data_IF_131302336853
#
_entry.id   IF_131302336853
#
_cell.length_a   1.000
_cell.length_b   1.000
_cell.length_c   1.000
_cell.angle_alpha   90.00
_cell.angle_beta   90.00
_cell.angle_gamma   90.00
#
_symmetry.space_group_name_H-M   'P 1'
#
loop_
_entity.id
_entity.type
_entity.pdbx_description
1 polymer ?
#
# COMPACT_ATOMS: atom_id res chain seq x y z
N UNK A 1 73.22 -35.59 19.30
CA UNK A 1 72.76 -33.95 18.16
C UNK A 1 71.98 -33.37 19.15
N UNK A 2 72.52 -32.37 18.89
CA UNK A 2 71.89 -30.44 18.58
C UNK A 2 71.00 -30.52 20.08
N UNK A 3 71.51 -29.85 20.94
CA UNK A 3 70.55 -28.55 22.14
C UNK A 3 71.28 -27.43 21.98
N UNK A 4 70.71 -26.09 21.40
CA UNK A 4 71.31 -25.27 22.43
C UNK A 4 71.98 -24.14 22.22
N UNK A 5 71.46 -22.89 22.08
CA UNK A 5 71.68 -21.25 23.19
C UNK A 5 72.51 -20.31 21.73
N UNK A 6 72.49 -19.45 22.06
CA UNK A 6 72.36 -18.78 22.88
C UNK A 6 72.03 -17.26 22.33
N UNK A 7 71.43 -16.02 22.84
CA UNK A 7 70.97 -14.69 22.95
C UNK A 7 72.38 -13.92 23.46
N UNK A 8 72.72 -13.34 22.85
CA UNK A 8 73.67 -11.89 23.12
C UNK A 8 72.66 -10.31 22.89
N UNK A 9 72.58 -9.78 23.80
CA UNK A 9 71.99 -8.65 23.77
C UNK A 9 72.92 -7.37 23.72
N UNK A 10 72.88 -6.20 24.04
CA UNK A 10 74.06 -4.85 24.16
C UNK A 10 74.48 -3.94 22.61
N UNK A 11 74.58 -2.59 22.75
CA UNK A 11 73.31 -1.38 23.28
C UNK A 11 74.03 -0.16 22.96
N UNK A 12 73.63 1.13 23.16
CA UNK A 12 74.10 2.37 22.67
C UNK A 12 74.72 3.00 21.60
N UNK A 13 73.70 3.79 21.10
CA UNK A 13 73.62 4.87 21.57
C UNK A 13 72.79 5.85 20.17
N UNK A 14 72.31 6.57 20.73
CA UNK A 14 71.57 8.06 20.57
C UNK A 14 72.27 8.77 19.18
N UNK A 15 71.19 9.19 18.76
CA UNK A 15 70.94 10.71 17.49
C UNK A 15 69.86 10.94 16.71
N UNK A 16 68.96 11.70 16.80
CA UNK A 16 67.83 12.47 16.42
C UNK A 16 68.00 12.79 14.96
N UNK A 17 67.13 12.63 14.18
CA UNK A 17 66.82 13.21 12.82
C UNK A 17 65.42 12.91 12.58
N UNK A 18 64.77 13.60 12.16
CA UNK A 18 63.07 13.77 12.44
C UNK A 18 62.23 13.60 11.02
N UNK A 19 61.38 12.91 10.77
CA UNK A 19 59.92 13.36 9.89
C UNK A 19 59.87 12.12 8.60
N UNK A 20 58.70 12.14 8.47
CA UNK A 20 57.90 11.91 7.56
C UNK A 20 58.40 9.92 6.74
N UNK A 21 57.32 9.10 7.09
CA UNK A 21 56.74 8.31 6.29
C UNK A 21 55.49 7.75 6.78
N UNK A 22 54.56 8.50 7.56
CA UNK A 22 52.94 7.75 8.14
C UNK A 22 52.89 7.43 6.50
N UNK A 23 52.68 5.98 6.22
CA UNK A 23 52.05 5.45 4.87
C UNK A 23 51.34 4.07 5.02
N UNK A 24 50.32 4.05 6.40
CA UNK A 24 49.54 2.74 6.74
C UNK A 24 48.37 3.56 5.79
N UNK A 25 48.50 2.89 4.45
CA UNK A 25 47.27 2.65 3.69
C UNK A 25 46.13 1.99 4.53
N UNK A 26 45.31 2.91 5.09
CA UNK A 26 44.07 2.20 5.64
C UNK A 26 43.53 2.45 4.37
N UNK A 27 43.10 1.09 3.47
CA UNK A 27 41.89 1.21 2.33
C UNK A 27 40.70 0.95 3.19
N UNK A 28 40.02 2.06 4.21
CA UNK A 28 38.68 2.24 4.20
C UNK A 28 38.34 2.15 2.81
N UNK A 29 36.93 0.70 2.68
CA UNK A 29 36.01 0.72 1.81
C UNK A 29 35.27 2.16 1.85
N UNK A 30 35.28 2.94 1.67
CA UNK A 30 34.14 3.93 1.83
C UNK A 30 32.85 3.56 1.57
N UNK A 31 32.30 2.48 3.16
CA UNK A 31 30.98 2.70 2.70
C UNK A 31 30.28 3.52 2.37
N UNK A 32 30.00 3.07 1.22
CA UNK A 32 28.52 4.04 0.31
C UNK A 32 27.87 4.34 1.43
N UNK A 33 27.76 5.27 2.00
CA UNK A 33 26.63 5.87 2.91
C UNK A 33 25.33 5.46 2.54
N UNK A 34 24.49 5.18 3.14
CA UNK A 34 23.13 4.70 2.72
C UNK A 34 22.11 5.96 1.92
N UNK A 35 21.69 6.05 1.02
CA UNK A 35 21.21 6.92 0.26
C UNK A 35 20.04 6.84 -0.12
N UNK A 36 18.83 7.15 0.00
CA UNK A 36 17.49 7.26 -0.22
C UNK A 36 17.34 8.62 -1.35
N UNK A 37 16.82 8.26 -2.44
CA UNK A 37 17.03 9.47 -3.45
C UNK A 37 15.05 9.54 -4.05
N UNK A 38 14.61 10.30 -3.97
CA UNK A 38 12.97 11.05 -4.44
C UNK A 38 13.49 11.56 -5.28
N UNK A 39 12.25 12.41 -6.06
CA UNK A 39 12.73 12.99 -7.54
C UNK A 39 11.17 13.43 -7.74
N UNK A 40 11.50 14.93 -7.41
CA UNK A 40 9.76 15.73 -7.07
C UNK A 40 9.93 16.61 -8.56
N UNK A 41 7.96 16.79 -8.98
CA UNK A 41 7.86 17.51 -10.03
C UNK A 41 7.61 19.11 -9.16
N UNK A 42 7.40 19.36 -7.85
CA UNK A 42 7.38 20.58 -7.25
C UNK A 42 8.47 21.42 -7.58
N UNK A 43 7.96 22.63 -7.37
CA UNK A 43 8.92 24.04 -8.02
C UNK A 43 9.90 24.35 -7.17
N UNK A 44 11.43 24.24 -7.79
CA UNK A 44 12.30 25.04 -6.78
C UNK A 44 12.08 25.93 -6.27
N UNK A 45 11.66 26.04 -4.83
CA UNK A 45 11.96 26.92 -3.43
C UNK A 45 10.83 26.98 -3.11
N UNK A 46 9.54 25.94 -3.65
CA UNK A 46 8.41 25.46 -2.78
C UNK A 46 8.66 24.05 -1.67
N UNK A 47 8.34 23.84 -0.98
CA UNK A 47 8.20 23.09 0.28
C UNK A 47 7.96 21.23 0.09
N UNK A 48 9.07 20.47 0.78
CA UNK A 48 8.40 18.90 0.69
C UNK A 48 8.37 19.07 2.02
N UNK A 49 7.44 18.60 2.15
CA UNK A 49 6.86 17.46 3.68
C UNK A 49 7.87 16.26 3.83
N UNK A 50 8.82 16.31 4.79
CA UNK A 50 9.61 14.81 4.92
C UNK A 50 9.61 14.43 6.47
N UNK A 51 9.11 13.30 6.89
CA UNK A 51 9.51 13.08 8.23
C UNK A 51 10.26 12.11 8.19
N UNK A 52 11.66 12.38 8.60
CA UNK A 52 12.42 10.91 8.82
C UNK A 52 13.20 10.80 9.98
N UNK A 53 12.76 9.66 10.32
CA UNK A 53 13.49 8.73 11.25
C UNK A 53 14.60 8.10 11.29
N UNK A 54 15.32 8.32 12.15
CA UNK A 54 16.68 7.56 11.90
C UNK A 54 16.99 7.06 13.79
N UNK A 55 18.39 5.79 13.81
CA UNK A 55 18.43 5.46 14.98
C UNK A 55 19.24 6.76 15.90
N UNK A 56 19.45 6.42 17.38
CA UNK A 56 19.75 7.44 17.94
C UNK A 56 21.46 7.56 18.26
N UNK A 57 21.92 8.72 18.12
CA UNK A 57 23.55 8.71 17.57
C UNK A 57 23.76 8.63 16.41
N UNK A 58 22.93 8.45 15.71
CA UNK A 58 23.56 8.60 13.56
C UNK A 58 22.58 10.04 13.81
N UNK A 59 23.56 10.22 12.26
CA UNK A 59 22.95 11.56 11.65
C UNK A 59 22.30 11.46 10.41
N UNK A 60 21.38 12.60 9.74
CA UNK A 60 20.88 12.60 8.52
C UNK A 60 21.32 13.75 7.66
N UNK A 61 21.73 13.65 6.56
CA UNK A 61 21.92 14.69 6.23
C UNK A 61 21.05 15.08 4.95
N UNK A 62 20.17 15.80 3.79
CA UNK A 62 19.65 16.08 3.14
C UNK A 62 20.16 16.64 2.06
N UNK A 63 20.19 16.37 0.95
CA UNK A 63 21.29 17.46 -0.57
C UNK A 63 19.73 17.29 -1.34
N UNK A 64 20.45 18.88 -2.10
CA UNK A 64 18.67 18.91 -2.83
C UNK A 64 17.60 19.81 -2.13
N UNK A 65 17.44 19.73 -0.71
CA UNK A 65 16.86 20.68 0.03
C UNK A 65 17.11 21.19 1.40
N UNK A 66 17.17 22.11 1.49
CA UNK A 66 17.07 23.26 2.70
C UNK A 66 16.05 22.64 4.08
N UNK A 67 16.45 22.46 4.98
CA UNK A 67 15.95 22.06 6.06
C UNK A 67 15.36 23.62 6.55
N UNK A 68 13.71 23.82 6.88
CA UNK A 68 12.73 24.73 7.57
C UNK A 68 13.17 24.69 8.61
N UNK A 69 14.34 26.04 9.59
CA UNK A 69 14.66 25.82 10.92
C UNK A 69 13.18 26.28 11.91
N UNK A 70 11.74 26.02 11.48
CA UNK A 70 10.61 26.44 12.33
C UNK A 70 9.83 25.46 12.25
N UNK A 71 10.02 24.93 11.27
CA UNK A 71 8.99 23.60 10.97
C UNK A 71 9.93 22.53 10.36
N UNK A 72 10.59 21.53 11.20
CA UNK A 72 11.87 20.46 11.29
C UNK A 72 11.45 19.45 10.22
N UNK A 73 10.30 19.22 10.05
CA UNK A 73 9.34 18.20 8.87
C UNK A 73 9.47 18.80 7.46
N UNK A 74 9.90 20.45 6.79
CA UNK A 74 9.74 20.78 5.84
C UNK A 74 10.97 21.09 5.55
N UNK A 75 11.19 21.02 4.33
CA UNK A 75 12.07 21.58 3.09
C UNK A 75 12.15 22.08 2.52
N UNK A 76 12.65 23.34 1.90
CA UNK A 76 12.93 23.72 0.70
C UNK A 76 13.45 23.43 -0.49
N UNK A 77 12.92 22.99 -1.61
CA UNK A 77 13.65 22.19 -2.77
C UNK A 77 15.05 23.25 -3.17
N UNK A 78 15.40 22.68 -3.41
CA UNK A 78 16.75 23.71 -4.35
C UNK A 78 17.08 23.10 -5.76
N UNK A 79 16.99 21.20 -5.68
CA UNK A 79 17.02 20.47 -6.69
C UNK A 79 15.75 19.60 -7.00
N UNK A 80 15.82 19.14 -8.35
CA UNK A 80 14.62 17.76 -8.06
C UNK A 80 14.67 16.52 -7.65
N UNK A 81 16.17 16.16 -7.71
CA UNK A 81 16.53 15.14 -6.75
C UNK A 81 16.95 15.40 -5.52
N UNK A 82 16.40 14.73 -4.05
CA UNK A 82 17.06 14.84 -2.96
C UNK A 82 17.47 13.81 -2.85
N UNK A 83 18.56 14.23 -1.76
CA UNK A 83 19.20 12.11 -1.46
C UNK A 83 18.96 12.68 0.44
N UNK A 84 18.75 11.57 0.80
CA UNK A 84 18.56 11.55 2.05
C UNK A 84 19.70 10.72 2.28
N UNK A 85 20.58 11.06 2.67
CA UNK A 85 22.58 10.35 3.33
C UNK A 85 22.15 10.32 4.91
N UNK A 86 22.28 9.09 4.93
CA UNK A 86 22.69 7.98 6.26
C UNK A 86 21.22 7.10 6.48
N UNK A 87 21.29 6.72 7.96
CA UNK A 87 20.66 5.25 8.39
C UNK A 87 18.87 5.77 8.76
N UNK A 88 18.38 5.54 7.69
CA UNK A 88 16.92 5.85 7.50
C UNK A 88 16.01 4.83 8.28
N UNK A 89 15.55 5.04 9.25
CA UNK A 89 14.56 3.53 9.44
C UNK A 89 13.28 3.66 9.31
N UNK A 90 12.71 4.77 9.26
CA UNK A 90 11.23 5.38 9.29
C UNK A 90 11.76 6.69 7.93
N UNK A 91 10.51 6.39 6.67
CA UNK A 91 10.45 7.87 6.02
C UNK A 91 8.53 8.19 5.34
N UNK A 92 8.78 9.36 5.69
CA UNK A 92 7.70 9.55 4.98
C UNK A 92 7.32 10.78 4.23
N UNK A 93 7.12 10.41 3.41
CA UNK A 93 7.22 11.42 2.16
C UNK A 93 5.87 11.88 1.18
N UNK A 94 4.47 11.10 1.75
CA UNK A 94 3.14 11.40 1.39
C UNK A 94 3.26 12.86 0.72
N UNK A 95 2.21 13.04 -0.29
CA UNK A 95 1.95 14.79 -1.09
C UNK A 95 2.63 15.63 -1.79
N UNK A 96 4.16 14.95 -1.96
CA UNK A 96 5.61 15.32 -2.66
C UNK A 96 5.13 15.71 -3.70
N UNK A 97 4.35 15.19 -4.79
CA UNK A 97 4.57 15.27 -6.36
C UNK A 97 5.34 14.48 -6.83
N UNK A 98 5.65 12.98 -6.19
CA UNK A 98 6.61 12.60 -6.04
C UNK A 98 6.68 11.23 -8.13
N UNK A 99 7.79 11.56 -8.46
CA UNK A 99 7.91 10.89 -9.87
C UNK A 99 8.35 9.69 -9.17
N UNK A 100 9.27 9.63 -8.69
CA UNK A 100 10.13 8.08 -8.24
C UNK A 100 11.17 8.39 -6.86
N UNK A 101 10.77 7.18 -6.21
CA UNK A 101 11.51 6.90 -5.04
C UNK A 101 12.62 5.95 -5.20
N UNK A 102 13.52 5.94 -5.07
CA UNK A 102 14.74 4.85 -4.63
C UNK A 102 15.10 4.35 -3.70
N UNK A 103 14.78 3.61 -3.03
CA UNK A 103 15.49 3.13 -1.40
C UNK A 103 16.07 2.19 -1.51
N UNK A 104 16.92 1.59 -2.56
CA UNK A 104 17.88 0.82 -2.93
C UNK A 104 19.18 0.47 -2.15
N UNK A 105 19.68 1.89 -1.93
CA UNK A 105 20.81 2.02 -0.74
C UNK A 105 20.37 1.82 0.74
N UNK A 106 18.99 1.68 0.94
CA UNK A 106 19.08 2.05 2.56
C UNK A 106 18.49 0.73 2.94
N UNK A 107 19.59 -0.07 3.77
CA UNK A 107 19.62 -1.42 4.69
C UNK A 107 18.92 -1.47 5.82
N UNK A 108 18.74 -0.52 6.19
CA UNK A 108 17.83 -0.20 7.50
C UNK A 108 16.62 0.79 7.44
N UNK A 109 16.26 1.03 6.11
CA UNK A 109 14.47 0.80 6.39
C UNK A 109 13.92 -0.36 6.52
N UNK A 110 12.85 0.47 7.64
CA UNK A 110 11.33 -0.47 8.15
C UNK A 110 10.57 -0.03 7.52
N UNK A 111 10.54 0.78 7.25
CA UNK A 111 8.92 1.58 7.10
C UNK A 111 9.03 2.79 6.09
N UNK A 112 8.38 2.41 5.04
CA UNK A 112 8.15 3.94 3.96
C UNK A 112 6.69 4.26 3.32
N UNK A 113 6.29 5.34 3.73
CA UNK A 113 5.32 6.14 3.72
C UNK A 113 5.45 6.97 2.43
N UNK A 114 5.08 6.80 1.18
CA UNK A 114 5.11 7.45 -0.15
C UNK A 114 3.54 7.76 -1.05
N UNK A 115 2.71 7.27 -0.02
CA UNK A 115 1.80 7.61 -0.62
C UNK A 115 0.91 9.18 -1.32
N UNK A 116 0.03 8.94 -1.86
CA UNK A 116 -0.80 10.72 -2.46
C UNK A 116 0.98 11.19 -3.25
N UNK A 117 1.25 10.55 -4.48
CA UNK A 117 2.15 10.86 -5.25
C UNK A 117 1.58 10.79 -6.42
N UNK A 118 2.49 10.97 -7.76
CA UNK A 118 2.86 10.42 -9.04
C UNK A 118 3.56 9.56 -9.44
N UNK A 119 4.14 8.74 -8.64
CA UNK A 119 4.98 7.50 -8.61
C UNK A 119 4.80 6.92 -9.80
N UNK A 120 5.72 6.73 -10.64
CA UNK A 120 5.45 5.65 -11.56
C UNK A 120 6.53 4.26 -11.33
N UNK A 121 7.31 4.70 -10.60
CA UNK A 121 8.32 3.41 -10.18
C UNK A 121 8.17 3.93 -8.71
N UNK A 122 8.93 2.35 -7.92
CA UNK A 122 9.25 2.88 -6.65
C UNK A 122 10.70 1.93 -6.37
N UNK A 123 11.75 2.30 -6.95
CA UNK A 123 12.90 1.55 -6.85
C UNK A 123 13.67 0.81 -5.16
N UNK A 124 13.09 -0.39 -5.45
CA UNK A 124 13.91 -1.18 -4.31
C UNK A 124 14.93 -2.33 -4.14
N UNK A 125 15.62 -2.43 -3.82
CA UNK A 125 17.03 -3.27 -3.88
C UNK A 125 17.31 -4.34 -2.78
N UNK A 126 18.07 -5.13 -3.33
CA UNK A 126 18.40 -6.10 -2.13
C UNK A 126 18.85 -5.72 -0.63
N UNK A 127 19.48 -4.52 -0.37
CA UNK A 127 19.38 -3.78 1.25
C UNK A 127 18.48 -3.86 1.32
N UNK A 128 16.84 -4.01 1.29
CA UNK A 128 15.70 -3.27 1.71
C UNK A 128 15.58 -4.87 2.49
N UNK A 129 15.79 -5.88 2.95
CA UNK A 129 15.61 -7.06 3.12
C UNK A 129 14.98 -6.72 5.02
N UNK A 130 15.27 -5.53 5.17
CA UNK A 130 14.81 -5.35 6.49
C UNK A 130 13.27 -4.36 6.63
N UNK A 131 12.54 -4.16 5.41
CA UNK A 131 11.37 -3.58 5.59
C UNK A 131 9.62 -4.42 5.97
N UNK A 132 9.48 -3.80 6.73
CA UNK A 132 8.36 -4.07 7.86
C UNK A 132 7.04 -3.96 6.91
N UNK A 133 6.79 -2.51 6.77
CA UNK A 133 5.21 -1.86 6.51
C UNK A 133 6.36 -1.14 5.15
N UNK A 134 5.29 -0.85 4.20
CA UNK A 134 5.56 -0.46 2.77
C UNK A 134 3.81 0.37 2.65
N UNK A 135 3.59 2.02 2.59
CA UNK A 135 2.64 2.12 2.09
C UNK A 135 3.06 3.32 0.85
N UNK A 136 2.32 2.55 -0.54
CA UNK A 136 2.65 3.16 -1.68
C UNK A 136 0.98 3.56 -2.35
N UNK A 137 0.36 3.68 -1.53
CA UNK A 137 -1.19 4.11 -2.08
C UNK A 137 -1.62 5.59 -2.70
N UNK A 138 -2.22 5.53 -3.95
CA UNK A 138 -2.72 6.81 -4.36
C UNK A 138 -1.55 7.14 -5.20
N UNK A 139 -1.06 6.19 -6.05
CA UNK A 139 0.47 6.72 -7.24
C UNK A 139 -0.20 6.46 -8.19
N UNK A 140 0.78 6.26 -8.63
CA UNK A 140 1.11 6.06 -10.39
C UNK A 140 1.16 4.57 -11.24
N UNK A 141 1.64 3.46 -9.95
CA UNK A 141 2.61 2.53 -10.01
C UNK A 141 2.14 1.03 -10.88
N UNK A 142 2.57 1.04 -12.14
CA UNK A 142 1.96 -0.09 -13.01
C UNK A 142 2.41 -1.81 -12.30
N UNK A 143 3.64 -1.99 -12.07
CA UNK A 143 4.46 -2.89 -11.01
C UNK A 143 4.63 -2.19 -10.26
N UNK A 144 4.77 -3.40 -8.90
CA UNK A 144 5.82 -3.11 -7.66
C UNK A 144 6.27 -4.97 -7.46
N UNK A 145 7.21 -4.69 -7.38
CA UNK A 145 8.84 -5.77 -7.57
C UNK A 145 8.87 -5.97 -5.57
N UNK A 146 8.41 -6.64 -5.24
CA UNK A 146 8.60 -7.13 -3.66
C UNK A 146 9.90 -8.22 -3.39
N UNK A 147 10.46 -8.44 -4.60
CA UNK A 147 11.26 -9.82 -4.49
C UNK A 147 12.68 -9.37 -3.23
N UNK A 148 12.72 -8.62 -2.65
CA UNK A 148 13.74 -8.50 -1.75
C UNK A 148 13.24 -7.84 -0.55
N UNK A 149 12.13 -7.97 -0.25
CA UNK A 149 11.61 -7.52 0.82
C UNK A 149 10.63 -9.25 1.37
N UNK A 150 11.49 -9.82 1.99
CA UNK A 150 10.87 -11.11 2.34
C UNK A 150 10.62 -11.01 4.21
N UNK A 151 10.47 -9.68 4.55
CA UNK A 151 10.25 -9.37 6.08
C UNK A 151 9.05 -8.37 5.96
N UNK A 152 8.38 -7.93 4.90
CA UNK A 152 7.16 -7.62 4.99
C UNK A 152 6.09 -7.97 5.45
N UNK A 153 5.42 -7.16 6.30
CA UNK A 153 4.27 -7.51 7.38
C UNK A 153 2.98 -6.64 6.75
N UNK A 154 3.20 -5.54 6.32
CA UNK A 154 2.08 -4.22 6.15
C UNK A 154 2.21 -4.03 4.79
N UNK A 155 1.33 -4.24 3.85
CA UNK A 155 1.57 -3.82 2.37
C UNK A 155 0.29 -2.85 2.16
N UNK A 156 0.11 -1.82 2.36
CA UNK A 156 -0.94 -0.58 1.49
C UNK A 156 -0.73 -0.16 -0.32
N UNK A 157 -0.93 -0.65 -1.05
CA UNK A 157 -0.76 -0.14 -2.79
C UNK A 157 -2.13 0.08 -3.60
N UNK A 158 -3.11 0.24 -2.57
CA UNK A 158 -4.42 0.39 -3.24
C UNK A 158 -4.82 1.79 -4.15
N UNK A 159 -5.72 2.11 -4.82
CA UNK A 159 -5.23 3.27 -5.99
C UNK A 159 -4.02 3.26 -6.74
N UNK A 160 -3.36 2.18 -7.57
CA UNK A 160 -2.31 2.06 -7.93
C UNK A 160 -2.85 1.76 -9.43
N UNK A 161 -2.15 1.12 -10.42
CA UNK A 161 -2.50 0.94 -11.72
C UNK A 161 -1.85 -0.84 -11.61
N UNK A 162 -1.75 -1.65 -10.30
CA UNK A 162 -1.46 -2.91 -10.62
C UNK A 162 -2.51 -3.70 -10.80
N UNK A 163 -2.26 -4.14 -12.45
CA UNK A 163 -2.30 -5.44 -13.06
C UNK A 163 -1.78 -6.37 -12.30
N UNK A 164 -1.26 -7.10 -11.70
CA UNK A 164 -0.11 -8.27 -11.29
C UNK A 164 0.59 -7.83 -10.03
N UNK A 165 0.40 -8.50 -9.23
CA UNK A 165 1.56 -8.28 -7.42
C UNK A 165 1.58 -9.43 -6.99
N UNK A 166 2.91 -10.41 -7.20
CA UNK A 166 3.44 -11.47 -6.69
C UNK A 166 3.64 -11.50 -5.07
N UNK A 167 3.04 -12.07 -4.34
CA UNK A 167 3.47 -12.34 -3.10
C UNK A 167 3.98 -13.22 -2.45
N UNK A 168 4.89 -14.24 -3.04
CA UNK A 168 5.46 -15.38 -2.90
C UNK A 168 6.82 -14.94 -1.91
N UNK A 169 7.29 -13.68 -2.69
CA UNK A 169 8.37 -13.42 -1.24
C UNK A 169 7.99 -12.67 0.05
N UNK A 170 6.97 -12.79 0.35
CA UNK A 170 6.96 -11.61 1.62
C UNK A 170 6.11 -12.71 2.14
N UNK A 171 7.02 -13.81 2.90
CA UNK A 171 6.37 -14.95 3.84
C UNK A 171 5.55 -14.54 4.90
N UNK A 172 6.04 -13.76 5.28
CA UNK A 172 5.74 -12.50 6.68
C UNK A 172 3.92 -11.66 6.75
N UNK A 173 3.60 -11.51 5.81
CA UNK A 173 2.65 -11.10 5.32
C UNK A 173 1.28 -10.93 6.41
N UNK A 174 1.14 -10.02 6.46
CA UNK A 174 -0.42 -9.93 7.88
C UNK A 174 -1.29 -9.20 7.27
N UNK A 175 -1.13 -7.86 6.31
CA UNK A 175 -1.87 -6.97 6.00
C UNK A 175 -1.71 -6.85 4.18
N UNK A 176 -2.44 -6.96 3.41
CA UNK A 176 -2.67 -6.02 2.18
C UNK A 176 -3.74 -5.45 2.01
N UNK A 177 -3.26 -4.33 1.02
CA UNK A 177 -4.72 -3.73 0.64
C UNK A 177 -4.27 -3.44 -0.96
N UNK A 178 -5.23 -4.12 -2.02
CA UNK A 178 -4.95 -3.57 -3.68
C UNK A 178 -6.35 -2.88 -3.64
N UNK A 179 -7.28 -2.83 -3.23
CA UNK A 179 -8.55 -1.81 -3.74
C UNK A 179 -8.06 -1.00 -4.89
N UNK A 180 -9.00 -0.41 -5.55
CA UNK A 180 -8.90 0.42 -6.94
C UNK A 180 -7.66 -0.06 -7.61
N UNK A 181 -7.10 -1.16 -7.39
CA UNK A 181 -6.62 -1.49 -8.75
C UNK A 181 -6.97 -2.02 -10.14
N UNK A 182 -6.53 -3.19 -10.66
CA UNK A 182 -6.69 -3.56 -11.79
C UNK A 182 -6.29 -5.11 -11.62
N UNK A 183 -6.50 -5.79 -10.95
CA UNK A 183 -6.37 -7.49 -10.68
C UNK A 183 -7.47 -8.39 -10.79
N UNK A 184 -7.37 -8.63 -11.52
CA UNK A 184 -8.46 -9.57 -12.43
C UNK A 184 -8.40 -10.86 -13.29
N UNK A 185 -9.37 -11.74 -13.45
CA UNK A 185 -8.58 -13.04 -14.22
C UNK A 185 -7.46 -13.58 -13.66
N UNK A 186 -6.62 -14.80 -14.66
CA UNK A 186 -5.62 -15.42 -14.26
C UNK A 186 -4.70 -14.36 -13.28
N UNK A 187 -4.69 -13.15 -13.35
CA UNK A 187 -3.91 -12.19 -12.61
C UNK A 187 -4.13 -12.55 -10.74
N UNK A 188 -5.72 -12.30 -10.67
CA UNK A 188 -6.47 -12.52 -9.44
C UNK A 188 -6.29 -13.85 -8.69
N UNK A 189 -6.25 -14.81 -9.65
CA UNK A 189 -5.80 -16.35 -9.42
C UNK A 189 -4.37 -16.20 -8.94
N UNK A 190 -3.45 -15.67 -9.65
CA UNK A 190 -1.76 -15.46 -9.13
C UNK A 190 -1.56 -14.84 -8.00
N UNK A 191 -2.02 -13.85 -7.68
CA UNK A 191 -2.34 -13.00 -6.29
C UNK A 191 -2.48 -14.13 -5.15
N UNK A 192 -3.48 -14.68 -5.36
CA UNK A 192 -3.99 -15.24 -4.23
C UNK A 192 -3.81 -16.15 -4.58
N UNK A 193 -2.99 -17.25 -4.96
CA UNK A 193 -2.21 -18.72 -4.59
C UNK A 193 -0.89 -18.20 -4.21
N UNK A 194 -0.35 -16.80 -4.38
CA UNK A 194 1.40 -16.16 -4.02
C UNK A 194 1.07 -15.75 -2.21
N UNK A 195 -0.36 -15.37 -2.32
CA UNK A 195 -0.47 -15.08 -0.76
C UNK A 195 -0.09 -16.07 0.49
N UNK A 196 0.49 -15.81 1.40
CA UNK A 196 0.89 -16.77 2.94
C UNK A 196 0.15 -17.35 3.37
N UNK A 197 0.10 -18.08 4.09
CA UNK A 197 -0.55 -18.90 5.12
C UNK A 197 -0.47 -18.58 6.20
N UNK A 198 -1.74 -17.47 7.19
CA UNK A 198 -1.77 -17.07 8.25
C UNK A 198 -1.92 -17.94 9.64
N UNK A 199 -1.29 -17.37 10.75
CA UNK A 199 -1.84 -18.40 12.03
C UNK A 199 -2.76 -17.96 11.90
N UNK A 200 -3.35 -19.68 12.88
CA UNK A 200 -4.72 -20.06 13.05
C UNK A 200 -5.13 -18.74 13.87
N UNK A 201 -4.61 -18.19 14.79
CA UNK A 201 -5.10 -17.37 16.17
C UNK A 201 -4.73 -15.76 15.67
N UNK A 202 -4.03 -15.69 14.33
CA UNK A 202 -3.62 -14.34 13.59
C UNK A 202 -4.24 -14.50 12.58
N UNK A 203 -5.33 -14.26 12.09
CA UNK A 203 -5.26 -13.86 10.82
C UNK A 203 -4.71 -12.90 9.83
N UNK A 204 -4.61 -13.11 8.74
CA UNK A 204 -4.50 -11.75 7.67
C UNK A 204 -5.54 -10.74 7.48
N UNK A 205 -5.35 -9.75 7.43
CA UNK A 205 -6.29 -8.77 6.94
C UNK A 205 -5.91 -8.36 5.36
N UNK A 206 -6.92 -8.76 4.54
CA UNK A 206 -7.20 -8.60 2.69
C UNK A 206 -8.21 -7.99 2.65
N UNK A 207 -7.96 -6.49 1.99
CA UNK A 207 -8.75 -5.13 1.67
C UNK A 207 -8.70 -5.69 0.05
N UNK A 208 -9.74 -6.01 -0.46
CA UNK A 208 -9.89 -6.49 -1.76
C UNK A 208 -9.81 -5.63 -2.81
N UNK A 209 -11.25 -5.17 -2.32
CA UNK A 209 -12.44 -4.29 -3.04
C UNK A 209 -12.88 -2.57 -2.26
N UNK A 210 -13.04 -2.16 -3.22
CA UNK A 210 -13.94 -0.82 -2.35
C UNK A 210 -15.11 -0.58 -3.34
N UNK A 211 -15.89 -1.04 -3.19
CA UNK A 211 -17.08 -1.27 -4.25
C UNK A 211 -18.15 -0.14 -4.05
N UNK A 212 -18.44 0.04 -2.66
CA UNK A 212 -19.23 1.15 -2.75
C UNK A 212 -18.55 2.89 -3.04
N UNK A 213 -18.02 3.05 -3.33
CA UNK A 213 -17.04 3.89 -3.41
C UNK A 213 -17.64 4.50 -4.84
N UNK A 214 -18.29 5.37 -4.93
CA UNK A 214 -19.18 6.11 -6.32
C UNK A 214 -18.25 7.23 -6.82
N UNK A 215 -16.88 7.59 -6.22
CA UNK A 215 -16.11 8.13 -7.02
C UNK A 215 -14.98 7.63 -7.58
N UNK A 216 -14.58 6.21 -7.46
CA UNK A 216 -13.81 5.54 -7.68
C UNK A 216 -13.95 4.27 -8.66
N UNK A 217 -14.16 3.75 -9.05
CA UNK A 217 -14.30 2.36 -10.01
C UNK A 217 -13.64 1.82 -9.63
N UNK A 218 -14.05 0.27 -8.66
CA UNK A 218 -13.31 -0.26 -8.42
C UNK A 218 -13.26 -1.79 -9.14
N UNK A 219 -12.19 -1.84 -9.94
CA UNK A 219 -11.86 -2.17 -11.45
C UNK A 219 -11.31 -3.60 -10.77
N UNK A 220 -10.73 -4.20 -9.71
CA UNK A 220 -10.68 -5.81 -9.06
C UNK A 220 -11.36 -6.78 -9.22
N UNK A 221 -11.06 -7.88 -9.72
CA UNK A 221 -12.08 -8.70 -10.00
C UNK A 221 -11.67 -9.92 -9.00
N UNK A 222 -11.95 -10.43 -8.01
CA UNK A 222 -12.10 -12.00 -7.17
C UNK A 222 -13.28 -12.44 -7.52
N UNK A 223 -13.61 -13.63 -7.92
CA UNK A 223 -15.03 -14.55 -7.65
C UNK A 223 -14.82 -15.29 -5.97
N UNK A 224 -15.81 -15.69 -6.07
CA UNK A 224 -16.34 -16.25 -4.54
C UNK A 224 -15.25 -17.54 -4.52
N UNK A 225 -14.50 -18.53 -5.68
CA UNK A 225 -13.86 -19.66 -5.40
C UNK A 225 -12.04 -18.91 -4.92
N UNK A 226 -11.57 -17.71 -5.56
CA UNK A 226 -10.49 -16.83 -4.86
C UNK A 226 -11.04 -16.68 -3.71
N UNK A 227 -12.04 -15.77 -3.29
CA UNK A 227 -11.83 -15.41 -2.07
C UNK A 227 -12.00 -16.84 -0.95
N UNK A 228 -12.57 -17.91 -1.54
CA UNK A 228 -12.86 -19.11 -0.30
C UNK A 228 -11.27 -19.79 -0.27
N UNK A 229 -10.14 -20.11 -1.81
CA UNK A 229 -8.93 -19.95 -1.15
C UNK A 229 -8.15 -18.59 -0.05
N UNK A 230 -8.12 -17.41 -0.39
CA UNK A 230 -7.87 -16.63 0.79
C UNK A 230 -8.17 -17.16 1.78
N UNK A 231 -9.73 -16.94 2.21
CA UNK A 231 -10.31 -17.68 3.72
C UNK A 231 -9.62 -19.38 3.84
N UNK A 232 -9.10 -20.12 3.62
CA UNK A 232 -8.78 -21.52 3.74
C UNK A 232 -7.07 -21.08 4.27
N UNK A 233 -6.75 -20.06 3.54
CA UNK A 233 -5.40 -19.41 4.20
C UNK A 233 -5.11 -18.50 5.43
N UNK A 234 -6.52 -18.52 6.13
CA UNK A 234 -6.49 -17.70 7.41
C UNK A 234 -6.52 -16.19 6.93
N UNK A 235 -7.01 -15.62 5.95
CA UNK A 235 -7.12 -14.33 5.47
C UNK A 235 -8.66 -13.85 5.58
N UNK A 236 -8.85 -12.67 6.44
CA UNK A 236 -10.25 -12.14 6.62
C UNK A 236 -10.25 -11.18 5.11
N UNK A 237 -11.24 -11.43 4.49
CA UNK A 237 -11.22 -10.72 2.99
C UNK A 237 -12.25 -9.43 3.34
N UNK A 238 -12.05 -8.40 2.92
CA UNK A 238 -12.69 -7.59 3.30
C UNK A 238 -13.37 -6.08 1.82
N UNK A 239 -14.19 -6.16 1.82
CA UNK A 239 -14.16 -4.59 1.09
C UNK A 239 -13.98 -2.94 1.81
N UNK A 240 -13.21 -2.48 1.65
CA UNK A 240 -13.10 -1.58 1.95
C UNK A 240 -14.36 -0.28 2.84
N UNK A 241 -15.19 -0.66 1.93
CA UNK A 241 -16.74 0.21 1.61
C UNK A 241 -16.69 1.52 2.13
N UNK A 242 -15.69 2.43 1.65
CA UNK A 242 -16.03 4.01 1.96
C UNK A 242 -15.28 3.87 3.37
N UNK A 243 -14.55 2.67 4.32
CA UNK A 243 -14.15 3.20 5.15
C UNK A 243 -14.94 2.88 6.09
N UNK A 244 -16.20 1.95 6.11
CA UNK A 244 -17.50 1.67 6.67
C UNK A 244 -16.53 0.88 8.27
N UNK A 245 -17.43 0.83 9.31
CA UNK A 245 -17.20 0.20 10.46
C UNK A 245 -15.88 0.86 11.02
N UNK A 246 -15.47 1.77 11.31
CA UNK A 246 -14.36 2.53 11.26
C UNK A 246 -12.98 2.13 10.87
N UNK A 247 -13.42 2.28 9.44
CA UNK A 247 -12.12 1.80 8.65
C UNK A 247 -11.42 0.06 8.55
N UNK A 248 -12.62 -0.78 9.33
CA UNK A 248 -12.39 -2.13 9.59
C UNK A 248 -13.07 -2.38 7.80
N UNK A 249 -13.88 -1.91 7.45
CA UNK A 249 -14.54 -2.16 6.29
C UNK A 249 -16.06 -3.03 6.65
N UNK A 250 -16.50 -4.22 5.64
CA UNK A 250 -16.99 -5.11 5.47
C UNK A 250 -16.62 -5.88 5.23
N UNK A 251 -16.71 -7.71 5.01
CA UNK A 251 -16.99 -8.99 4.75
C UNK A 251 -17.14 -8.99 3.02
N UNK A 252 -16.33 -9.89 2.64
CA UNK A 252 -16.49 -9.76 1.19
C UNK A 252 -16.73 -10.93 0.83
N UNK A 253 -17.11 -11.74 0.29
CA UNK A 253 -17.74 -13.22 -0.08
C UNK A 253 -17.33 -13.00 -1.50
N UNK A 254 -16.67 -12.33 -2.45
CA UNK A 254 -15.95 -12.75 -3.87
C UNK A 254 -17.18 -12.20 -4.83
N UNK A 255 -17.54 -12.18 -5.87
CA UNK A 255 -18.70 -11.95 -6.84
C UNK A 255 -18.11 -13.56 -7.51
N UNK A 256 -19.61 -13.74 -7.64
CA UNK A 256 -20.17 -14.98 -8.27
C UNK A 256 -19.43 -15.46 -9.34
N UNK A 257 -19.06 -16.33 -9.47
CA UNK A 257 -18.21 -16.55 -10.93
C UNK A 257 -18.99 -16.83 -12.28
N UNK A 258 -18.21 -16.86 -13.07
CA UNK A 258 -18.64 -16.67 -14.22
C UNK A 258 -19.58 -17.42 -14.78
N UNK A 259 -19.77 -18.70 -14.37
CA UNK A 259 -20.19 -19.91 -14.65
C UNK A 259 -21.63 -20.23 -13.81
N UNK A 260 -21.94 -19.24 -13.17
CA UNK A 260 -23.33 -19.05 -12.46
C UNK A 260 -23.64 -18.14 -13.51
N UNK A 261 -23.97 -19.38 -14.81
CA UNK A 261 -24.98 -18.41 -16.43
C UNK A 261 -26.39 -17.95 -15.30
N UNK A 262 -26.59 -17.21 -15.36
CA UNK A 262 -27.79 -16.44 -15.18
C UNK A 262 -28.38 -17.00 -16.44
N UNK A 263 -29.70 -17.92 -16.48
CA UNK A 263 -30.32 -18.16 -17.29
C UNK A 263 -30.74 -16.45 -18.18
N UNK A 264 -30.72 -16.90 -19.69
CA UNK A 264 -30.11 -15.99 -20.87
C UNK A 264 -31.84 -15.02 -20.62
N UNK A 265 -32.55 -15.19 -19.28
CA UNK A 265 -33.91 -14.06 -19.17
C UNK A 265 -33.09 -12.64 -18.60
N UNK A 266 -33.29 -11.71 -19.39
CA UNK A 266 -32.82 -10.17 -18.82
C UNK A 266 -34.11 -9.97 -18.15
N UNK A 267 -34.01 -10.56 -16.52
CA UNK A 267 -34.51 -10.36 -15.69
C UNK A 267 -34.72 -8.43 -15.51
N UNK A 268 -35.51 -7.20 -15.61
CA UNK A 268 -35.34 -6.19 -15.46
C UNK A 268 -35.29 -5.70 -14.11
N UNK A 269 -34.01 -4.91 -14.58
CA UNK A 269 -33.61 -4.71 -12.99
C UNK A 269 -34.95 -3.33 -12.58
N UNK A 270 -35.26 -3.41 -11.51
CA UNK A 270 -36.46 -2.84 -11.09
C UNK A 270 -36.36 -2.03 -10.00
N UNK A 271 -36.43 -0.27 -9.90
CA UNK A 271 -36.81 -0.14 -8.66
C UNK A 271 -37.52 0.66 -8.19
N UNK A 272 -38.47 0.31 -7.98
CA UNK A 272 -39.94 0.91 -7.51
C UNK A 272 -39.71 1.53 -5.91
N UNK A 273 -40.52 3.08 -5.67
CA UNK A 273 -40.80 3.97 -4.38
C UNK A 273 -41.93 3.66 -4.50
N UNK A 274 -42.20 2.91 -3.08
CA UNK A 274 -43.51 3.69 -2.35
C UNK A 274 -43.29 4.58 -1.53
N UNK A 275 -44.41 5.54 -2.05
CA UNK A 275 -44.31 6.94 -0.90
C UNK A 275 -45.22 6.46 -0.10
N UNK A 276 -46.41 5.79 -0.43
CA UNK A 276 -47.03 5.47 1.03
C UNK A 276 -47.03 4.94 2.04
N UNK A 277 -45.81 4.31 1.67
CA UNK A 277 -44.98 3.12 3.32
C UNK A 277 -43.66 3.29 3.26
N UNK A 278 -43.57 4.76 3.06
CA UNK A 278 -41.74 5.30 2.81
C UNK A 278 -40.64 3.89 2.50
N UNK A 279 -41.14 3.42 1.58
CA UNK A 279 -40.40 2.02 0.68
C UNK A 279 -39.99 2.03 -0.19
N UNK A 280 -38.35 1.64 0.15
CA UNK A 280 -37.81 1.82 -1.97
C UNK A 280 -37.67 -0.45 -1.80
N UNK A 281 -38.65 -0.79 -2.84
CA UNK A 281 -38.14 -1.98 -3.59
C UNK A 281 -37.47 -2.22 -4.90
N UNK A 282 -36.61 -2.80 -4.34
CA UNK A 282 -35.67 -3.70 -5.44
C UNK A 282 -35.80 -5.40 -5.99
N UNK A 283 -36.04 -5.49 -7.32
CA UNK A 283 -36.38 -6.74 -7.98
C UNK A 283 -35.31 -6.26 -8.82
N UNK A 284 -34.52 -7.76 -9.37
CA UNK A 284 -34.33 -8.36 -10.22
C UNK A 284 -32.08 -8.04 -10.25
N UNK A 285 -32.11 -7.44 -8.95
CA UNK A 285 -30.61 -7.39 -8.62
C UNK A 285 -30.13 -8.60 -8.40
N UNK A 286 -28.48 -8.63 -8.60
CA UNK A 286 -27.62 -9.34 -8.54
C UNK A 286 -27.98 -10.57 -7.11
N UNK A 287 -28.53 -11.76 -7.01
CA UNK A 287 -28.70 -11.99 -5.64
C UNK A 287 -27.42 -12.36 -4.36
N UNK A 288 -27.41 -12.17 -3.59
CA UNK A 288 -26.40 -11.95 -1.97
C UNK A 288 -25.39 -11.39 -2.62
N UNK A 289 -25.98 -10.18 -2.76
CA UNK A 289 -24.90 -9.01 -3.22
C UNK A 289 -25.37 -8.09 -1.87
N UNK A 290 -24.65 -6.82 -2.14
CA UNK A 290 -25.08 -5.59 -1.73
C UNK A 290 -25.10 -4.45 -2.62
N UNK A 291 -25.94 -3.20 -1.65
CA UNK A 291 -26.63 -2.01 -2.46
C UNK A 291 -25.90 -1.18 -1.62
N UNK A 292 -26.09 0.18 -1.93
CA UNK A 292 -25.95 0.91 -1.34
C UNK A 292 -26.84 2.64 -1.88
N UNK A 293 -27.55 2.97 -0.89
CA UNK A 293 -28.34 4.39 -1.19
C UNK A 293 -27.31 5.46 -1.00
N UNK A 294 -26.97 6.59 -1.75
CA UNK A 294 -26.08 7.24 -1.90
C UNK A 294 -26.62 8.89 -2.36
N UNK A 295 -25.68 9.57 -1.56
CA UNK A 295 -26.40 11.21 -2.41
C UNK A 295 -25.69 11.39 -3.88
N UNK A 296 -26.28 12.70 -4.05
CA UNK A 296 -25.51 13.01 -5.73
C UNK A 296 -24.47 13.48 -5.38
N UNK A 297 -24.11 13.70 -4.26
CA UNK A 297 -22.41 13.92 -3.99
C UNK A 297 -21.79 12.54 -3.98
N UNK A 298 -22.12 11.47 -3.93
CA UNK A 298 -21.73 10.33 -3.60
C UNK A 298 -21.33 10.23 -2.78
N UNK A 299 -21.47 10.73 -1.69
CA UNK A 299 -21.90 10.25 0.34
C UNK A 299 -22.65 8.81 0.18
N UNK A 300 -22.61 7.95 0.69
CA UNK A 300 -22.74 6.69 1.46
C UNK A 300 -23.56 7.02 2.58
N UNK A 301 -25.18 6.74 2.09
CA UNK A 301 -26.56 6.98 3.14
C UNK A 301 -26.33 6.08 3.92
N UNK A 302 -26.68 4.94 3.17
CA UNK A 302 -27.14 3.71 3.73
C UNK A 302 -26.85 2.46 2.85
N UNK A 303 -26.10 1.34 3.72
CA UNK A 303 -26.05 -0.04 3.07
C UNK A 303 -26.91 -0.71 3.50
N UNK A 304 -27.70 -1.61 2.45
CA UNK A 304 -28.59 -2.66 2.66
C UNK A 304 -28.06 -4.14 1.46
N UNK A 305 -28.49 -5.39 1.87
CA UNK A 305 -28.24 -6.51 1.51
C UNK A 305 -29.48 -6.93 0.62
N UNK A 306 -28.77 -7.57 -0.62
CA UNK A 306 -29.80 -8.47 -1.75
C UNK A 306 -29.94 -9.65 -1.24
N UNK A 307 -31.50 -10.19 -1.09
CA UNK A 307 -31.23 -11.46 -0.84
C UNK A 307 -31.13 -12.47 -2.12
N UNK A 308 -31.36 -14.05 -1.69
CA UNK A 308 -31.14 -14.95 -2.34
C UNK A 308 -32.07 -14.89 -3.77
N UNK A 309 -32.59 -14.32 -4.03
CA UNK A 309 -34.05 -14.00 -4.77
C UNK A 309 -33.51 -12.53 -5.97
N UNK A 310 -32.49 -11.96 -5.48
CA UNK A 310 -32.59 -10.50 -5.92
C UNK A 310 -33.26 -9.23 -5.88
N UNK A 311 -33.57 -9.29 -4.59
CA UNK A 311 -34.51 -8.64 -3.84
C UNK A 311 -34.24 -8.02 -2.59
N UNK A 312 -34.64 -6.12 -2.88
CA UNK A 312 -34.39 -6.04 -1.31
C UNK A 312 -35.58 -4.46 -1.05
N UNK A 313 -36.18 -4.55 0.77
CA UNK A 313 -36.83 -3.97 1.04
C UNK A 313 -36.41 -2.99 1.69
N UNK A 314 -36.10 -1.49 1.44
CA UNK A 314 -35.32 -0.71 2.08
C UNK A 314 -36.15 0.35 2.60
N UNK A 315 -36.00 0.57 3.89
CA UNK A 315 -36.87 1.48 4.82
C UNK A 315 -35.86 2.89 4.34
N UNK A 316 -37.07 3.60 3.92
CA UNK A 316 -36.34 5.30 3.89
C UNK A 316 -36.97 6.38 4.60
N UNK A 317 -37.07 6.07 6.13
CA UNK A 317 -37.88 7.06 6.61
C UNK A 317 -36.52 7.73 7.44
N UNK A 318 -35.04 7.43 6.89
CA UNK A 318 -33.79 8.49 7.76
C UNK A 318 -33.36 9.00 6.65
N UNK A 319 -34.21 9.44 5.50
CA UNK A 319 -33.85 9.74 4.48
C UNK A 319 -34.52 11.48 4.00
N UNK A 320 -33.79 12.56 3.63
CA UNK A 320 -34.76 14.05 3.84
C UNK A 320 -35.43 13.64 2.22
N UNK A 321 -36.33 14.38 2.42
CA UNK A 321 -36.60 14.43 0.72
C UNK A 321 -35.34 15.28 -0.50
N UNK A 322 -35.29 14.94 -1.51
CA UNK A 322 -33.87 14.64 -1.93
C UNK A 322 -34.29 13.71 -3.34
N UNK A 323 -33.07 13.58 -4.31
CA UNK A 323 -32.72 12.93 -5.11
C UNK A 323 -31.77 11.79 -4.48
N UNK A 324 -31.94 10.41 -4.79
CA UNK A 324 -30.69 9.79 -4.48
C UNK A 324 -30.10 8.48 -5.56
N UNK A 325 -29.42 7.83 -5.41
CA UNK A 325 -28.75 7.01 -6.42
C UNK A 325 -28.92 5.71 -5.61
N UNK A 326 -29.19 4.62 -6.37
CA UNK A 326 -29.35 3.17 -6.18
C UNK A 326 -28.07 2.20 -6.38
N UNK A 327 -26.89 2.11 -5.60
CA UNK A 327 -25.79 1.23 -6.66
C UNK A 327 -26.07 0.07 -5.90
N UNK A 328 -25.87 -0.91 -6.90
CA UNK A 328 -25.63 -2.84 -7.07
C UNK A 328 -24.80 -3.06 -7.46
N UNK A 329 -23.34 -3.60 -6.86
CA UNK A 329 -22.66 -4.64 -7.59
C UNK A 329 -22.09 -4.16 -8.61
N UNK A 330 -22.03 -2.91 -8.63
CA UNK A 330 -20.69 -2.20 -9.86
C UNK A 330 -21.41 -2.09 -11.17
N UNK A 331 -22.66 -2.57 -11.28
CA UNK A 331 -23.09 -2.42 -12.98
C UNK A 331 -24.74 -1.79 -12.33
N UNK A 332 -25.17 -1.93 -11.33
CA UNK A 332 -26.64 -1.49 -11.48
C UNK A 332 -27.20 -0.34 -10.91
N UNK A 333 -26.83 1.15 -11.29
CA UNK A 333 -27.16 2.44 -10.65
C UNK A 333 -28.72 2.96 -11.44
N UNK A 334 -29.73 2.89 -10.29
CA UNK A 334 -30.88 3.46 -10.64
C UNK A 334 -31.17 4.75 -9.99
N UNK A 335 -31.58 6.03 -10.11
CA UNK A 335 -32.24 7.69 -9.68
C UNK A 335 -33.58 7.20 -8.85
N UNK A 336 -33.63 7.40 -7.80
CA UNK A 336 -35.27 7.82 -7.42
C UNK A 336 -34.95 8.95 -6.75
N UNK A 337 -36.62 9.78 -6.43
CA UNK A 337 -36.84 11.09 -6.28
C UNK A 337 -38.05 10.82 -4.92
N UNK A 338 -37.38 11.02 -3.42
CA UNK A 338 -38.12 11.07 -2.60
C UNK A 338 -39.11 12.47 -2.47
#
# INVERSE_FOLDING_TARGET
MNTNSKLRYLFLSIGLVSCLLQGIFVLSAQESQAVIKLWTRKEIGTTLDLTIEHGEGTEIKVEGAEKNLFNSGYYTIKDKEIRIVGPVHRLFCFENQLDSVDISGSSVIEYLGCSNNRMKKLIIGEANASMKTLHCYGNELRSLDLEKLPNLEFLNCYYNYLSDLDLTPCSKLKFVAVFGCFIKGDKAEKFINSMPTCGILTPGLFFAVNILNATHNETNVFYKDLIDKAKAKNWLVKDFAMGANEYNGIDYEGEPNPISLFPTEKRLFVVKLDKSSNRCYIEGARPNTVGAILGMDGSCIKVFSIDNEGRAVIELDSLSSGTYLIHIDRREVSKFVL
#
